data_IF_005670867837
#
_entry.id   IF_005670867837
#
_cell.length_a   1.000
_cell.length_b   1.000
_cell.length_c   1.000
_cell.angle_alpha   90.00
_cell.angle_beta   90.00
_cell.angle_gamma   90.00
#
_symmetry.space_group_name_H-M   'P 1'
#
loop_
_entity.id
_entity.type
_entity.pdbx_description
1 polymer ?
#
# COMPACT_ATOMS: atom_id res chain seq x y z
N UNK A 1 2.33 24.75 -5.03
CA UNK A 1 2.57 22.93 -4.97
C UNK A 1 1.22 22.79 -4.23
N UNK A 2 0.81 21.85 -4.96
CA UNK A 2 -0.70 21.27 -4.02
C UNK A 2 -0.02 20.18 -2.97
N UNK A 3 -0.23 20.36 -1.91
CA UNK A 3 0.46 19.40 -0.78
C UNK A 3 -0.46 17.67 -1.28
N UNK A 4 -0.61 17.33 -2.02
CA UNK A 4 -1.15 16.09 -2.41
C UNK A 4 -0.03 14.90 -3.12
N UNK A 5 -0.48 13.70 -2.86
CA UNK A 5 0.82 12.57 -3.71
C UNK A 5 -0.80 11.74 -4.08
N UNK A 6 -0.51 11.59 -5.38
CA UNK A 6 -1.22 11.15 -6.58
C UNK A 6 -1.43 9.79 -6.89
N UNK A 7 0.29 9.32 -6.99
CA UNK A 7 0.52 8.17 -7.00
C UNK A 7 1.76 8.02 -6.46
N UNK A 8 1.61 6.41 -5.80
CA UNK A 8 2.54 6.00 -5.13
C UNK A 8 2.85 5.03 -6.71
N UNK A 9 4.57 4.67 -6.64
CA UNK A 9 4.92 3.52 -7.52
C UNK A 9 6.15 2.50 -6.56
N UNK A 10 5.80 1.28 -7.02
CA UNK A 10 6.68 0.24 -6.05
C UNK A 10 7.07 -0.41 -7.26
N UNK A 11 8.59 -0.24 -7.28
CA UNK A 11 9.42 -1.45 -8.25
C UNK A 11 8.94 -2.85 -7.38
N UNK A 12 8.85 -4.14 -8.19
CA UNK A 12 8.51 -5.19 -7.51
C UNK A 12 9.89 -6.17 -8.00
N UNK A 13 10.19 -7.41 -7.95
CA UNK A 13 10.84 -8.43 -8.43
C UNK A 13 9.90 -9.25 -9.31
N UNK A 14 8.96 -9.44 -8.93
CA UNK A 14 8.01 -10.44 -9.43
C UNK A 14 6.41 -9.53 -9.08
N UNK A 15 6.36 -9.27 -10.45
CA UNK A 15 5.10 -8.36 -10.66
C UNK A 15 3.98 -9.26 -10.67
N UNK A 16 3.73 -10.12 -11.62
CA UNK A 16 2.76 -10.91 -11.29
C UNK A 16 2.52 -11.69 -10.02
N UNK A 17 3.67 -12.17 -8.94
CA UNK A 17 3.25 -12.84 -7.88
C UNK A 17 2.63 -11.62 -6.81
N UNK A 18 3.31 -10.04 -6.79
CA UNK A 18 3.07 -9.05 -6.52
C UNK A 18 1.17 -8.29 -6.60
N UNK A 19 0.58 -8.92 -7.79
CA UNK A 19 -0.40 -8.53 -7.99
C UNK A 19 -1.59 -9.32 -7.44
N UNK A 20 -1.34 -10.59 -7.35
CA UNK A 20 -1.99 -11.54 -7.06
C UNK A 20 -2.13 -11.60 -5.68
N UNK A 21 -1.36 -11.40 -4.87
CA UNK A 21 -1.29 -10.96 -3.63
C UNK A 21 -1.74 -10.47 -3.14
N UNK A 22 -2.01 -8.60 -3.42
CA UNK A 22 -2.53 -7.37 -3.47
C UNK A 22 -4.48 -7.91 -3.51
N UNK A 23 -4.48 -8.57 -4.19
CA UNK A 23 -5.67 -8.78 -5.16
C UNK A 23 -6.40 -10.20 -3.43
N UNK A 24 -5.58 -10.45 -3.53
CA UNK A 24 -6.39 -12.05 -2.50
C UNK A 24 -5.93 -11.89 -1.11
N UNK A 25 -5.04 -11.19 -0.73
CA UNK A 25 -4.76 -11.08 0.80
C UNK A 25 -5.77 -9.08 1.06
N UNK A 26 -5.73 -8.02 0.34
CA UNK A 26 -5.70 -7.00 0.47
C UNK A 26 -7.05 -6.61 -0.16
N UNK A 27 -7.53 -7.75 -0.76
CA UNK A 27 -9.19 -7.79 -1.74
C UNK A 27 -9.05 -6.61 -2.54
N UNK A 28 -8.12 -6.07 -3.37
CA UNK A 28 -8.19 -4.77 -3.75
C UNK A 28 -8.17 -5.41 -5.54
N UNK A 29 -8.98 -4.37 -6.36
CA UNK A 29 -8.71 -5.16 -7.70
C UNK A 29 -7.85 -4.23 -8.77
N UNK A 30 -6.66 -5.33 -9.40
CA UNK A 30 -5.81 -5.18 -10.31
C UNK A 30 -5.84 -4.65 -11.63
N UNK A 31 -5.65 -3.33 -12.13
CA UNK A 31 -5.85 -2.78 -13.80
C UNK A 31 -4.45 -3.63 -14.38
N UNK A 32 -4.52 -4.20 -15.26
CA UNK A 32 -3.10 -4.08 -16.30
C UNK A 32 -2.89 -3.05 -17.18
N UNK A 33 -2.34 -1.95 -17.13
CA UNK A 33 -1.87 -1.01 -17.76
C UNK A 33 -1.38 -1.45 -19.52
N UNK A 34 -1.18 -0.77 -20.60
CA UNK A 34 -0.86 -0.78 -21.64
C UNK A 34 0.53 -1.06 -21.39
N UNK A 35 1.49 -0.22 -20.76
CA UNK A 35 2.67 -0.73 -20.89
C UNK A 35 3.15 -1.79 -19.47
N UNK A 36 1.93 -2.68 -19.23
CA UNK A 36 2.89 -3.99 -18.65
C UNK A 36 2.96 -3.54 -16.65
N UNK A 37 3.12 -2.56 -16.65
CA UNK A 37 2.58 -2.49 -15.11
C UNK A 37 1.35 -2.57 -14.82
N UNK A 38 1.01 -2.65 -13.16
CA UNK A 38 0.26 -3.29 -12.74
C UNK A 38 -0.31 -1.56 -11.80
N UNK A 39 -2.26 -1.38 -11.94
CA UNK A 39 -2.33 -0.37 -11.25
C UNK A 39 -3.54 -0.91 -10.03
N UNK A 40 -3.42 0.05 -8.89
CA UNK A 40 -4.19 -0.50 -7.89
C UNK A 40 -5.17 0.81 -7.44
N UNK A 41 -6.69 0.82 -7.49
CA UNK A 41 -7.20 2.64 -7.42
C UNK A 41 -7.61 2.19 -6.38
N UNK A 42 -6.96 3.61 -5.47
CA UNK A 42 -6.98 3.08 -3.78
C UNK A 42 -8.04 4.78 -3.89
N UNK A 43 -8.75 4.92 -2.76
CA UNK A 43 -9.81 5.81 -2.50
C UNK A 43 -9.26 7.20 -2.61
N UNK A 44 -8.06 7.78 -2.74
CA UNK A 44 -7.62 8.54 -2.53
C UNK A 44 -6.16 9.04 -3.89
N UNK A 45 -5.27 7.91 -4.09
CA UNK A 45 -4.11 7.47 -4.49
C UNK A 45 -4.57 6.51 -5.67
N UNK A 46 -3.47 6.40 -6.64
CA UNK A 46 -3.16 4.94 -7.13
C UNK A 46 -1.68 4.34 -6.43
N UNK A 47 -2.04 3.54 -6.52
CA UNK A 47 -0.61 1.95 -6.32
C UNK A 47 -0.54 1.83 -7.54
N UNK A 48 1.10 2.15 -8.02
CA UNK A 48 1.55 1.17 -9.34
C UNK A 48 2.70 -0.01 -8.92
N UNK A 49 2.32 -1.08 -9.22
CA UNK A 49 3.78 -1.95 -9.58
C UNK A 49 4.31 -2.05 -10.78
N UNK A 50 5.53 -1.36 -10.86
CA UNK A 50 6.45 -2.02 -12.12
C UNK A 50 7.63 -2.87 -12.07
N UNK A 51 7.79 -3.55 -12.72
CA UNK A 51 9.29 -3.94 -12.60
C UNK A 51 10.34 -3.56 -11.96
N UNK A 52 11.11 -4.34 -11.10
CA UNK A 52 12.50 -2.79 -10.49
C UNK A 52 13.28 -2.57 -11.52
N UNK A 53 13.86 -3.31 -12.08
CA UNK A 53 14.58 -3.15 -13.33
C UNK A 53 14.14 -2.31 -14.52
N UNK A 54 12.84 -2.00 -14.57
CA UNK A 54 12.28 -1.21 -15.23
C UNK A 54 12.49 0.15 -14.63
N UNK A 55 11.63 0.07 -13.74
CA UNK A 55 12.19 1.41 -12.44
C UNK A 55 13.60 2.15 -12.49
N UNK A 56 14.14 1.01 -11.51
CA UNK A 56 15.65 1.16 -11.78
C UNK A 56 15.79 2.01 -13.19
N UNK A 57 16.19 1.73 -14.35
CA UNK A 57 16.55 2.24 -15.71
C UNK A 57 15.74 3.57 -15.73
N UNK A 58 14.10 3.41 -15.49
CA UNK A 58 13.85 4.93 -15.79
C UNK A 58 14.42 6.19 -14.39
N UNK A 59 14.56 5.23 -13.48
CA UNK A 59 15.24 6.57 -12.68
C UNK A 59 17.18 6.83 -12.70
N UNK A 60 18.07 5.80 -13.70
CA UNK A 60 19.27 5.83 -13.96
C UNK A 60 19.59 5.60 -12.25
N UNK A 61 19.19 4.37 -11.48
CA UNK A 61 19.74 4.48 -10.79
C UNK A 61 20.15 2.86 -10.24
N UNK A 62 21.15 2.40 -9.25
CA UNK A 62 21.41 0.78 -9.50
C UNK A 62 19.85 0.10 -9.00
N UNK A 63 19.34 -1.19 -9.13
CA UNK A 63 18.75 -1.84 -8.23
C UNK A 63 18.75 -2.80 -7.62
N UNK A 64 20.31 -3.48 -7.64
CA UNK A 64 20.76 -4.60 -6.70
C UNK A 64 20.73 -3.91 -5.21
N UNK A 65 20.00 -3.01 -4.76
CA UNK A 65 20.25 -2.50 -3.57
C UNK A 65 18.96 -3.25 -2.66
N UNK A 66 19.46 -4.32 -1.24
CA UNK A 66 19.16 -4.84 -0.98
C UNK A 66 18.99 -4.40 0.74
N UNK A 67 17.61 -4.00 1.39
CA UNK A 67 17.73 -3.15 2.11
C UNK A 67 16.63 -2.68 2.88
N UNK A 68 16.49 -1.53 4.14
CA UNK A 68 15.41 -1.79 4.39
C UNK A 68 15.02 -0.39 3.67
N UNK A 69 13.92 -0.16 2.99
CA UNK A 69 13.38 0.37 1.98
C UNK A 69 13.16 1.81 2.68
N UNK A 70 12.79 1.87 3.56
CA UNK A 70 13.04 3.73 4.69
C UNK A 70 11.74 3.98 4.06
N UNK A 71 10.61 3.45 4.22
CA UNK A 71 9.02 3.81 3.79
C UNK A 71 8.31 2.54 4.18
N UNK A 72 7.11 3.13 4.53
CA UNK A 72 5.64 2.55 5.26
C UNK A 72 4.84 3.13 4.81
N UNK A 73 3.69 2.25 4.43
CA UNK A 73 2.23 2.74 3.84
C UNK A 73 1.74 2.96 5.01
N UNK A 74 1.00 3.39 5.24
CA UNK A 74 -0.41 3.54 5.94
C UNK A 74 -1.80 3.45 5.85
N UNK A 75 -2.49 2.12 6.11
CA UNK A 75 -3.89 2.26 5.67
C UNK A 75 -4.48 2.49 7.26
N UNK A 76 -5.53 3.47 6.57
CA UNK A 76 -6.34 4.03 8.28
C UNK A 76 -7.59 3.42 8.61
N UNK A 77 -8.03 3.34 9.37
CA UNK A 77 -9.06 2.46 10.21
C UNK A 77 -10.00 3.91 10.89
N UNK A 78 -11.21 2.97 11.57
CA UNK A 78 -11.98 4.36 12.05
C UNK A 78 -12.43 3.52 13.54
N UNK A 79 -11.80 2.64 13.88
CA UNK A 79 -12.04 1.90 15.52
C UNK A 79 -11.13 1.15 15.17
N UNK A 80 -10.73 0.86 16.36
CA UNK A 80 -9.79 -0.49 17.47
C UNK A 80 -10.35 -1.36 16.69
N UNK A 81 -11.98 -2.00 16.79
CA UNK A 81 -12.55 -3.11 16.26
C UNK A 81 -12.23 -3.29 14.98
N UNK A 82 -12.56 -2.48 13.98
CA UNK A 82 -12.12 -2.44 12.69
C UNK A 82 -11.07 -3.09 12.35
N UNK A 83 -9.77 -2.39 12.88
CA UNK A 83 -8.51 -2.64 12.82
C UNK A 83 -8.60 -4.33 13.46
N UNK A 84 -8.58 -4.56 14.72
CA UNK A 84 -8.16 -6.05 15.24
C UNK A 84 -9.08 -6.79 14.06
N UNK A 85 -10.16 -6.89 13.35
CA UNK A 85 -10.93 -7.89 12.82
C UNK A 85 -10.31 -8.18 11.35
N UNK A 86 -9.95 -6.79 10.84
CA UNK A 86 -8.49 -6.60 9.87
C UNK A 86 -7.26 -7.53 10.24
N UNK A 87 -6.64 -7.65 11.17
CA UNK A 87 -5.46 -8.05 11.32
C UNK A 87 -5.96 -9.67 11.59
N UNK A 88 -6.68 -9.99 12.47
CA UNK A 88 -7.32 -11.05 12.15
C UNK A 88 -7.21 -12.06 10.84
N UNK A 89 -8.09 -11.43 10.01
CA UNK A 89 -8.30 -11.73 9.04
C UNK A 89 -7.07 -11.73 8.00
N UNK A 90 -6.22 -10.82 8.16
CA UNK A 90 -4.98 -11.14 7.43
C UNK A 90 -3.87 -12.27 7.89
N UNK A 91 -4.14 -12.41 9.43
CA UNK A 91 -3.06 -13.36 9.86
C UNK A 91 -3.47 -14.76 9.25
N UNK A 92 -5.32 -14.59 9.34
CA UNK A 92 -5.88 -16.07 9.11
C UNK A 92 -5.30 -16.56 7.46
N UNK A 93 -5.50 -15.39 6.68
CA UNK A 93 -4.66 -15.23 5.46
C UNK A 93 -3.43 -15.68 4.58
N UNK A 94 -2.47 -15.45 5.88
CA UNK A 94 -0.95 -16.37 5.85
C UNK A 94 -0.32 -14.65 5.90
N UNK A 95 -0.66 -13.52 5.92
CA UNK A 95 -0.39 -12.34 5.82
C UNK A 95 1.04 -12.27 6.89
N UNK A 96 1.91 -12.01 6.44
CA UNK A 96 3.48 -11.89 7.57
C UNK A 96 3.00 -10.89 8.59
N UNK A 97 2.87 -11.13 9.89
CA UNK A 97 2.57 -9.98 10.98
C UNK A 97 4.05 -9.61 11.62
N UNK A 98 4.48 -8.54 11.19
CA UNK A 98 5.54 -7.40 12.11
C UNK A 98 4.86 -7.47 13.29
N UNK A 99 4.58 -6.74 13.79
CA UNK A 99 3.17 -6.34 15.10
C UNK A 99 2.19 -6.94 14.91
N UNK A 100 2.02 -6.88 16.30
CA UNK A 100 0.04 -6.81 16.30
C UNK A 100 0.05 -5.84 16.56
N UNK A 101 -1.37 -4.97 16.64
CA UNK A 101 -2.12 -4.10 17.05
C UNK A 101 -1.84 -3.58 18.24
N UNK A 102 -1.25 -2.21 18.84
CA UNK A 102 -0.94 -2.03 20.12
C UNK A 102 -1.17 -0.15 20.41
N UNK A 103 -1.34 0.21 21.51
CA UNK A 103 -1.52 1.02 21.79
C UNK A 103 -0.13 2.14 21.74
N UNK A 104 -0.29 3.23 21.11
CA UNK A 104 1.25 3.91 21.24
C UNK A 104 0.86 5.07 22.40
N UNK A 105 2.28 5.50 22.69
CA UNK A 105 2.22 6.54 23.14
C UNK A 105 1.53 8.25 23.54
N UNK A 106 1.29 8.22 22.07
CA UNK A 106 0.62 9.03 21.55
C UNK A 106 -0.50 9.15 20.88
N UNK A 107 -1.55 7.67 21.50
CA UNK A 107 -2.59 7.15 21.91
C UNK A 107 -3.41 7.29 20.62
N UNK A 108 -2.52 6.65 19.81
CA UNK A 108 -2.69 5.82 18.14
C UNK A 108 -3.02 4.46 18.71
N UNK A 109 -3.76 3.52 17.83
CA UNK A 109 -3.56 2.15 17.89
C UNK A 109 -3.36 1.33 16.32
N UNK A 110 -2.43 0.66 16.64
CA UNK A 110 -1.47 0.35 15.34
C UNK A 110 -0.97 -0.85 15.09
N UNK A 111 -0.89 -1.83 14.17
CA UNK A 111 0.09 -2.50 13.83
C UNK A 111 0.94 -2.51 12.05
N UNK A 112 1.74 -3.25 12.11
CA UNK A 112 2.54 -3.60 10.76
C UNK A 112 2.29 -4.89 10.18
N UNK A 113 1.88 -5.19 8.90
CA UNK A 113 2.10 -6.18 8.11
C UNK A 113 3.36 -6.08 7.41
N UNK A 114 4.01 -6.81 6.18
CA UNK A 114 4.74 -7.05 5.26
C UNK A 114 3.98 -7.85 4.24
N UNK A 115 4.30 -7.42 2.97
CA UNK A 115 4.00 -8.26 1.81
C UNK A 115 5.36 -9.18 1.74
N UNK A 116 4.92 -9.88 0.46
CA UNK A 116 6.44 -11.20 0.37
C UNK A 116 8.01 -10.65 -0.01
N UNK A 117 7.59 -9.19 -0.53
CA UNK A 117 8.73 -8.49 -1.21
C UNK A 117 9.56 -7.48 0.11
N UNK A 118 9.28 -7.18 0.99
CA UNK A 118 9.36 -6.51 2.47
C UNK A 118 8.51 -5.11 2.48
N UNK A 119 7.55 -5.25 1.46
CA UNK A 119 7.28 -3.58 1.57
C UNK A 119 6.48 -3.38 2.88
N UNK A 120 6.68 -2.70 3.53
CA UNK A 120 5.96 -2.66 4.98
C UNK A 120 4.55 -1.71 4.86
N UNK A 121 3.46 -1.91 5.56
CA UNK A 121 2.23 -1.35 5.52
C UNK A 121 1.79 -1.24 7.03
N UNK A 122 1.79 -0.09 7.39
CA UNK A 122 0.67 0.42 8.92
C UNK A 122 -0.25 0.24 8.47
N UNK A 123 -1.22 -0.71 9.85
CA UNK A 123 -2.46 -0.45 9.67
C UNK A 123 -2.63 0.23 10.88
N UNK A 124 -3.56 1.09 10.91
CA UNK A 124 -3.42 2.04 12.35
C UNK A 124 -4.78 3.01 12.04
N UNK A 125 -5.47 2.78 13.52
CA UNK A 125 -6.27 4.27 13.80
C UNK A 125 -5.89 4.91 14.75
N UNK A 126 -6.42 6.24 14.18
CA UNK A 126 -5.70 7.51 14.80
C UNK A 126 -7.26 8.45 15.76
N UNK A 127 -7.52 8.49 16.45
CA UNK A 127 -8.91 8.88 17.12
C UNK A 127 -8.64 10.27 16.94
N UNK A 128 -7.61 10.82 16.93
CA UNK A 128 -7.56 12.45 16.58
C UNK A 128 -7.12 13.20 15.43
N UNK A 129 -7.14 12.33 14.39
CA UNK A 129 -6.83 12.45 13.47
C UNK A 129 -7.94 11.90 12.36
N UNK A 130 -8.77 13.30 11.71
CA UNK A 130 -9.42 12.74 10.43
C UNK A 130 -8.70 11.95 9.69
N UNK A 131 -8.47 10.61 9.44
CA UNK A 131 -8.27 10.19 7.74
C UNK A 131 -9.72 10.28 7.36
N UNK A 132 -9.36 10.39 6.09
CA UNK A 132 -10.33 10.11 5.23
C UNK A 132 -11.06 9.07 4.91
N UNK A 133 -11.74 8.66 5.23
CA UNK A 133 -12.44 7.23 5.50
C UNK A 133 -13.17 7.28 3.83
N UNK A 134 -13.48 5.78 3.40
CA UNK A 134 -14.00 5.65 2.21
C UNK A 134 -15.54 5.87 2.28
N UNK A 135 -15.37 6.71 0.90
CA UNK A 135 -16.32 7.27 0.72
C UNK A 135 -16.36 8.85 -0.06
N UNK A 136 -15.19 9.18 0.63
CA UNK A 136 -15.13 10.30 -0.05
C UNK A 136 -13.98 9.80 -1.00
N UNK A 137 -14.70 10.84 -2.56
CA UNK A 137 -14.28 10.66 -3.99
C UNK A 137 -13.25 11.64 -3.74
N UNK A 138 -11.90 11.51 -3.71
CA UNK A 138 -11.25 12.62 -4.17
C UNK A 138 -10.88 12.05 -6.14
N UNK A 139 -11.44 12.87 -6.99
CA UNK A 139 -12.06 12.39 -7.96
C UNK A 139 -9.89 12.51 -8.65
N UNK A 140 -9.43 11.20 -8.91
CA UNK A 140 -8.14 11.40 -9.75
C UNK A 140 -8.70 11.63 -10.98
N UNK A 141 -8.21 12.68 -11.94
CA UNK A 141 -8.20 12.95 -12.85
C UNK A 141 -7.75 11.87 -14.28
N UNK A 142 -8.59 11.70 -14.52
CA UNK A 142 -8.69 10.54 -15.72
C UNK A 142 -7.11 10.36 -16.30
N UNK A 143 -6.65 11.43 -16.62
CA UNK A 143 -5.08 11.11 -17.38
C UNK A 143 -4.01 10.74 -16.59
N UNK A 144 -4.24 10.30 -14.94
CA UNK A 144 -3.69 9.35 -14.55
C UNK A 144 -3.57 7.94 -14.86
N UNK A 145 -4.59 7.45 -15.57
CA UNK A 145 -4.73 6.09 -15.85
C UNK A 145 -4.10 5.72 -17.35
N UNK A 146 -4.19 7.06 -17.97
CA UNK A 146 -3.77 6.99 -19.76
C UNK A 146 -2.15 6.73 -20.01
N UNK A 147 -1.26 6.66 -19.20
CA UNK A 147 -0.26 6.57 -19.68
C UNK A 147 0.47 5.08 -19.45
#
# INVERSE_FOLDING_TARGET
MEPQINIVTLGVSDLDAMMEWYQSKFGWTPSRNLDGTISFRLTNMVLILVPEKKLARKLFVWHDWKGFKRMVLTIGFNSEKQLDDAFRELENNGVFIIRQPEKTADGAYKGYVADPEDNFWELAWYPFVEMDCPGRNFPLPESVFQS
#
